data_IF_352698416649
#
_entry.id   IF_352698416649
#
_cell.length_a   1.000
_cell.length_b   1.000
_cell.length_c   1.000
_cell.angle_alpha   90.00
_cell.angle_beta   90.00
_cell.angle_gamma   90.00
#
_symmetry.space_group_name_H-M   'P 1'
#
loop_
_entity.id
_entity.type
_entity.pdbx_description
1 polymer ?
#
# COMPACT_ATOMS: atom_id res chain seq x y z
N UNK A 1 -11.44 -19.83 26.57
CA UNK A 1 -10.38 -19.49 25.62
C UNK A 1 -9.17 -18.91 26.38
N UNK A 2 -7.88 -19.89 26.41
CA UNK A 2 -6.56 -20.17 26.54
C UNK A 2 -6.04 -18.88 26.29
N UNK A 3 -5.64 -18.03 26.62
CA UNK A 3 -4.22 -16.96 26.23
C UNK A 3 -3.04 -17.68 26.22
N UNK A 4 -2.26 -17.18 25.32
CA UNK A 4 -0.88 -17.57 25.12
C UNK A 4 -0.12 -16.70 26.17
N UNK A 5 1.12 -17.98 26.13
CA UNK A 5 1.86 -17.60 27.20
C UNK A 5 2.30 -16.30 26.46
N UNK A 6 3.21 -15.95 28.06
CA UNK A 6 3.66 -14.41 27.53
C UNK A 6 5.25 -14.68 26.26
N UNK A 7 5.74 -15.35 25.77
CA UNK A 7 7.10 -15.60 25.08
C UNK A 7 5.91 -15.83 23.31
N UNK A 8 4.77 -16.52 23.62
CA UNK A 8 4.55 -16.45 22.44
C UNK A 8 3.59 -15.45 21.90
N UNK A 9 3.06 -14.57 22.99
CA UNK A 9 2.27 -13.30 22.68
C UNK A 9 3.82 -12.60 21.92
N UNK A 10 4.75 -12.06 22.79
CA UNK A 10 5.71 -11.31 22.11
C UNK A 10 6.03 -11.88 20.72
N UNK A 11 6.31 -13.10 20.51
CA UNK A 11 6.60 -13.40 19.25
C UNK A 11 5.81 -13.36 17.93
N UNK A 12 4.24 -13.36 18.35
CA UNK A 12 3.23 -13.29 17.71
C UNK A 12 3.64 -11.84 17.36
N UNK A 13 3.35 -10.82 18.18
CA UNK A 13 3.20 -9.24 18.51
C UNK A 13 4.72 -8.88 17.03
N UNK A 14 5.84 -9.63 17.60
CA UNK A 14 7.36 -8.63 16.86
C UNK A 14 6.87 -9.35 15.37
N UNK A 15 6.29 -10.87 14.94
CA UNK A 15 5.96 -11.52 13.72
C UNK A 15 5.52 -10.05 12.71
N UNK A 16 3.97 -10.54 13.42
CA UNK A 16 2.82 -9.17 12.91
C UNK A 16 3.14 -7.92 12.49
N UNK A 17 3.97 -7.67 13.50
CA UNK A 17 4.69 -5.64 13.46
C UNK A 17 5.49 -6.23 11.84
N UNK A 18 6.95 -7.08 11.67
CA UNK A 18 7.60 -7.29 10.77
C UNK A 18 6.63 -7.53 9.32
N UNK A 19 5.50 -8.04 9.48
CA UNK A 19 4.83 -8.69 8.51
C UNK A 19 4.38 -7.15 7.75
N UNK A 20 3.85 -6.78 8.78
CA UNK A 20 3.30 -5.04 8.31
C UNK A 20 4.43 -3.92 7.48
N UNK A 21 5.24 -4.02 8.16
CA UNK A 21 6.67 -3.31 7.66
C UNK A 21 7.11 -3.59 6.18
N UNK A 22 7.15 -5.08 6.36
CA UNK A 22 7.09 -5.74 4.63
C UNK A 22 5.89 -5.34 3.92
N UNK A 23 4.79 -5.17 4.22
CA UNK A 23 3.57 -4.98 3.22
C UNK A 23 3.69 -3.73 2.88
N UNK A 24 3.81 -2.61 3.88
CA UNK A 24 3.77 -1.27 4.00
C UNK A 24 5.12 -1.11 2.58
N UNK A 25 6.14 -1.33 2.85
CA UNK A 25 7.17 -1.31 1.93
C UNK A 25 7.00 -2.01 0.68
N UNK A 26 6.52 -3.12 0.29
CA UNK A 26 5.83 -3.36 -0.93
C UNK A 26 4.94 -2.89 -1.58
N UNK A 27 3.87 -2.44 -1.08
CA UNK A 27 3.08 -1.92 -1.30
C UNK A 27 3.39 -0.57 -2.42
N UNK A 28 4.19 0.30 -0.92
CA UNK A 28 4.76 1.73 -1.62
C UNK A 28 5.96 1.30 -3.17
N UNK A 29 6.43 0.56 -3.07
CA UNK A 29 7.35 -0.01 -4.27
C UNK A 29 6.36 -0.43 -5.68
N UNK A 30 5.74 -1.06 -5.48
CA UNK A 30 4.72 -1.29 -5.80
C UNK A 30 3.96 0.00 -7.21
N UNK A 31 3.39 0.90 -6.13
CA UNK A 31 2.70 1.96 -6.71
C UNK A 31 3.49 2.80 -6.95
N UNK A 32 4.94 3.08 -6.75
CA UNK A 32 5.82 3.77 -7.34
C UNK A 32 6.44 3.12 -8.43
N UNK A 33 6.88 2.11 -8.45
CA UNK A 33 6.80 1.30 -10.05
C UNK A 33 5.02 1.66 -11.09
N UNK A 34 4.15 1.79 -10.82
CA UNK A 34 2.92 2.33 -11.75
C UNK A 34 3.12 3.63 -11.73
N UNK A 35 3.90 4.61 -10.70
CA UNK A 35 3.77 5.90 -11.13
C UNK A 35 2.76 6.62 -9.83
N UNK A 36 1.89 5.98 -9.70
CA UNK A 36 0.75 6.51 -8.93
C UNK A 36 0.41 8.13 -8.70
N UNK A 37 1.74 8.60 -8.07
CA UNK A 37 1.90 9.56 -7.36
C UNK A 37 2.39 10.75 -8.27
N UNK A 38 2.88 10.32 -9.38
CA UNK A 38 3.39 11.24 -10.50
C UNK A 38 2.05 11.97 -11.61
N UNK A 39 2.89 12.83 -12.10
CA UNK A 39 1.73 13.65 -12.97
C UNK A 39 1.80 12.72 -14.26
N UNK A 40 3.05 12.05 -14.50
CA UNK A 40 2.72 11.27 -15.94
C UNK A 40 3.27 10.12 -15.47
N UNK A 41 2.29 9.39 -16.32
CA UNK A 41 2.40 7.49 -16.44
C UNK A 41 3.44 7.44 -16.85
N UNK A 42 4.28 6.64 -16.06
CA UNK A 42 6.00 6.03 -16.80
C UNK A 42 5.70 4.88 -17.95
N UNK A 43 6.51 5.15 -18.97
CA UNK A 43 6.52 4.77 -20.50
C UNK A 43 6.77 3.47 -20.75
N UNK A 44 6.97 2.82 -19.67
CA UNK A 44 6.95 1.44 -19.82
C UNK A 44 5.82 0.47 -19.44
N UNK A 45 4.41 1.25 -19.07
CA UNK A 45 3.61 0.92 -18.18
C UNK A 45 2.65 0.17 -19.65
N UNK A 46 2.54 -1.12 -19.70
CA UNK A 46 1.13 -1.92 -20.48
C UNK A 46 0.12 -0.65 -20.36
N UNK A 47 -0.88 -1.10 -21.07
CA UNK A 47 -2.65 -0.23 -21.25
C UNK A 47 -2.89 -0.65 -19.93
N UNK A 48 -2.93 -2.29 -19.60
CA UNK A 48 -3.67 -2.81 -18.31
C UNK A 48 -3.10 -2.00 -16.73
N UNK A 49 -1.58 -1.42 -17.23
CA UNK A 49 -0.78 -1.20 -16.32
C UNK A 49 -1.37 0.18 -16.02
N UNK A 50 -1.65 0.92 -17.30
CA UNK A 50 -1.85 2.27 -17.33
C UNK A 50 -3.88 2.47 -16.54
N UNK A 51 -4.52 1.40 -16.94
CA UNK A 51 -5.73 1.42 -16.31
C UNK A 51 -5.65 1.27 -14.87
N UNK A 52 -4.67 0.15 -14.52
CA UNK A 52 -5.03 0.42 -12.65
C UNK A 52 -4.12 1.51 -12.30
N UNK A 53 -3.34 2.00 -12.95
CA UNK A 53 -2.93 3.05 -11.83
C UNK A 53 -4.03 4.25 -12.28
N UNK A 54 -4.49 4.57 -13.14
CA UNK A 54 -5.90 5.30 -13.28
C UNK A 54 -6.88 5.36 -11.97
N UNK A 55 -6.93 4.00 -12.04
CA UNK A 55 -7.54 3.64 -10.69
C UNK A 55 -7.54 3.57 -9.50
N UNK A 56 -6.21 3.25 -9.16
CA UNK A 56 -5.56 2.98 -8.23
C UNK A 56 -5.69 4.87 -7.91
N UNK A 57 -4.87 5.83 -8.09
CA UNK A 57 -5.43 7.31 -8.14
C UNK A 57 -6.36 7.95 -7.62
N UNK A 58 -7.31 7.44 -8.31
CA UNK A 58 -9.14 7.89 -7.82
C UNK A 58 -9.24 7.09 -6.35
N UNK A 59 -8.88 5.98 -6.53
CA UNK A 59 -9.29 5.50 -5.42
C UNK A 59 -8.26 5.84 -3.82
N UNK A 60 -7.14 6.23 -4.24
CA UNK A 60 -6.08 7.03 -3.52
C UNK A 60 -6.64 8.46 -2.71
N UNK A 61 -7.33 9.45 -3.84
CA UNK A 61 -7.75 10.36 -3.03
C UNK A 61 -9.49 10.08 -2.64
N UNK A 62 -9.98 9.00 -2.73
CA UNK A 62 -11.31 8.90 -2.11
C UNK A 62 -10.64 8.08 -0.53
N UNK A 63 -9.81 8.12 -0.83
CA UNK A 63 -9.11 7.65 0.95
C UNK A 63 -8.85 8.69 1.74
N UNK A 64 -8.10 9.87 0.94
CA UNK A 64 -8.15 11.10 1.53
C UNK A 64 -6.22 11.26 1.02
N UNK A 65 -5.61 10.65 0.11
CA UNK A 65 -4.48 10.99 -0.78
C UNK A 65 -5.06 12.54 -1.83
N UNK A 66 -4.17 13.26 -1.48
CA UNK A 66 -3.71 14.44 -1.48
C UNK A 66 -3.21 14.79 -3.49
N UNK A 67 -4.36 15.51 -4.16
CA UNK A 67 -3.38 16.12 -5.06
C UNK A 67 -2.81 17.68 -5.06
N UNK A 68 -1.69 17.86 -5.03
CA UNK A 68 -1.16 18.98 -5.37
C UNK A 68 -0.98 19.91 -6.74
N UNK A 69 -0.70 21.12 -6.61
CA UNK A 69 -0.14 21.83 -7.80
C UNK A 69 0.81 21.15 -8.48
N UNK A 70 0.52 20.96 -9.74
CA UNK A 70 1.55 20.13 -10.63
C UNK A 70 1.43 18.25 -10.82
N UNK A 71 -0.24 18.25 -10.19
CA UNK A 71 -0.34 17.02 -10.62
C UNK A 71 0.13 15.67 -9.88
N UNK A 72 0.70 16.13 -9.29
CA UNK A 72 1.32 15.05 -7.95
C UNK A 72 0.66 14.41 -7.23
N UNK A 73 0.57 13.67 -6.63
CA UNK A 73 -0.63 13.00 -5.28
C UNK A 73 0.07 12.13 -4.53
N UNK A 74 -0.19 12.38 -3.43
CA UNK A 74 -0.07 11.69 -2.28
C UNK A 74 -0.37 10.33 -2.72
N UNK A 75 0.60 8.94 -1.66
CA UNK A 75 0.14 8.07 -1.86
C UNK A 75 0.17 6.95 -0.58
N UNK A 76 -0.23 7.89 0.64
CA UNK A 76 -0.09 7.50 1.68
C UNK A 76 -1.06 6.66 2.38
N UNK A 77 -2.02 7.08 2.18
CA UNK A 77 -3.72 6.38 2.42
C UNK A 77 -3.95 5.18 1.70
N UNK A 78 -3.21 5.21 0.66
CA UNK A 78 -3.88 4.31 -0.83
C UNK A 78 -2.41 2.85 -0.21
N UNK A 79 -0.98 3.52 -0.06
CA UNK A 79 -0.06 2.84 0.71
C UNK A 79 -1.03 1.91 2.32
N UNK A 80 -1.35 2.34 3.07
CA UNK A 80 -1.72 1.51 4.01
C UNK A 80 -3.25 0.65 4.05
N UNK A 81 -4.17 1.18 3.01
CA UNK A 81 -5.46 0.23 2.70
C UNK A 81 -4.44 -1.15 1.56
N UNK A 82 -3.56 -0.93 0.84
CA UNK A 82 -3.18 -1.88 0.36
C UNK A 82 -2.44 -3.05 0.55
N UNK A 83 -1.69 -2.27 1.93
CA UNK A 83 -0.37 -3.28 2.78
C UNK A 83 -1.70 -3.92 3.66
N UNK A 84 -2.77 -3.42 4.31
CA UNK A 84 -3.79 -3.76 5.07
C UNK A 84 -4.61 -5.44 4.64
N UNK A 85 -5.30 -4.98 3.14
CA UNK A 85 -5.49 -5.82 2.07
C UNK A 85 -4.74 -7.35 2.10
N UNK A 86 -2.97 -6.83 1.82
CA UNK A 86 -2.50 -8.11 1.79
C UNK A 86 -2.34 -8.76 3.09
N UNK A 87 -2.04 -8.08 4.19
CA UNK A 87 -1.93 -8.19 5.26
C UNK A 87 -2.56 -9.31 6.08
N UNK A 88 -4.04 -8.54 6.05
CA UNK A 88 -5.13 -9.41 6.88
C UNK A 88 -5.89 -10.64 5.67
N UNK A 89 -5.33 -10.92 4.31
CA UNK A 89 -5.23 -11.99 3.56
C UNK A 89 -4.00 -13.03 4.15
N UNK A 90 -2.80 -12.54 4.52
CA UNK A 90 -2.00 -13.52 5.00
C UNK A 90 -2.20 -13.79 6.83
N UNK A 91 -3.31 -13.57 7.38
CA UNK A 91 -3.88 -13.99 8.63
C UNK A 91 -5.28 -14.85 8.36
#
# INVERSE_FOLDING_TARGET
MHSLSKPLRSRLEATVKAARDIAETAARSALEHLGVGEPKAPGHLTPEQAELRRRLRLHGRQLGDVKHSGDKQDIRHLVWEVAYEHWHRML
#
